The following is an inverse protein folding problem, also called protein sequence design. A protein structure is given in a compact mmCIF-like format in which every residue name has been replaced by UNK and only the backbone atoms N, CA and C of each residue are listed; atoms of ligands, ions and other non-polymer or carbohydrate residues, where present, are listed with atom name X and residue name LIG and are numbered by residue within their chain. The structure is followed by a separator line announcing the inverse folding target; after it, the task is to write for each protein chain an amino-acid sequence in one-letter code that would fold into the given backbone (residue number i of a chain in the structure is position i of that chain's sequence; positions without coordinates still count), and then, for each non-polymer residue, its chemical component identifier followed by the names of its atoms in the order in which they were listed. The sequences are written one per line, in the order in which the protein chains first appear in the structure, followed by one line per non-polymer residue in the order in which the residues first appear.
data_IF_818379949029
#
_entry.id   IF_818379949029
#
_cell.length_a   1.000
_cell.length_b   1.000
_cell.length_c   1.000
_cell.angle_alpha   90.00
_cell.angle_beta   90.00
_cell.angle_gamma   90.00
#
_symmetry.space_group_name_H-M   'P 1'
#
loop_
_entity.id
_entity.type
_entity.pdbx_description
1 polymer ?
#
# COMPACT_ATOMS: atom_id res chain seq x y z
N UNK A 1 14.49 10.60 -1.90
CA UNK A 1 13.36 10.20 -2.11
C UNK A 1 12.43 11.40 -1.65
N UNK A 2 11.16 12.33 -2.29
CA UNK A 2 10.27 12.74 -1.90
C UNK A 2 9.39 12.68 -1.52
N UNK A 3 8.84 12.10 -0.16
CA UNK A 3 7.90 12.39 0.08
C UNK A 3 6.27 13.71 -0.62
N UNK A 4 5.04 12.70 -1.36
CA UNK A 4 3.51 13.17 -1.51
C UNK A 4 2.86 13.88 -0.43
N UNK A 5 2.69 14.59 0.04
CA UNK A 5 1.80 14.98 1.24
C UNK A 5 0.32 14.59 0.38
N UNK A 6 -0.12 14.06 1.30
CA UNK A 6 -1.64 14.28 0.75
C UNK A 6 -2.64 14.67 1.52
N UNK A 7 -3.98 15.31 1.00
CA UNK A 7 -4.56 15.71 1.84
C UNK A 7 -5.03 15.17 2.74
N UNK A 8 -5.36 15.36 3.96
CA UNK A 8 -6.02 14.43 5.04
C UNK A 8 -7.35 13.54 4.72
N UNK A 9 -8.28 14.13 4.03
CA UNK A 9 -9.43 13.43 3.48
C UNK A 9 -9.12 12.51 1.93
N UNK A 10 -7.97 12.76 1.60
CA UNK A 10 -7.68 11.50 0.35
C UNK A 10 -8.12 10.23 0.39
N UNK A 11 -8.87 9.77 -0.23
CA UNK A 11 -9.56 8.49 -0.07
C UNK A 11 -8.17 7.13 0.09
N UNK A 12 -7.30 7.37 -0.05
CA UNK A 12 -5.88 6.40 0.22
C UNK A 12 -5.67 6.76 1.81
N UNK A 13 -5.58 7.92 2.28
CA UNK A 13 -5.30 7.70 4.09
C UNK A 13 -6.33 7.09 4.76
N UNK A 14 -5.31 6.00 5.68
CA UNK A 14 -6.20 5.60 6.57
C UNK A 14 -5.71 3.81 6.24
N UNK A 15 -5.98 2.78 7.25
CA UNK A 15 -6.36 1.59 7.21
C UNK A 15 -6.41 0.64 6.59
N UNK A 16 -6.10 -0.26 6.06
CA UNK A 16 -6.20 -1.02 4.57
C UNK A 16 -5.67 -2.62 4.78
N UNK A 17 -6.60 -3.30 4.65
CA UNK A 17 -6.56 -4.98 4.90
C UNK A 17 -6.54 -5.35 3.11
N UNK A 18 -5.32 -6.15 3.08
CA UNK A 18 -5.51 -7.39 2.23
C UNK A 18 -5.29 -8.84 2.53
N UNK A 19 -6.24 -9.85 2.21
CA UNK A 19 -5.69 -11.46 2.40
C UNK A 19 -4.79 -11.82 1.55
N UNK A 20 -3.73 -12.35 2.00
CA UNK A 20 -2.27 -12.63 0.61
C UNK A 20 -3.69 -14.58 0.39
N UNK A 21 -3.79 -13.88 -1.11
CA UNK A 21 -4.06 -14.85 -1.67
C UNK A 21 -3.75 -16.61 -1.58
N UNK A 22 -4.09 -17.72 -0.98
CA UNK A 22 -3.78 -19.25 -0.79
C UNK A 22 -3.09 -19.23 0.52
N UNK A 23 -3.11 -17.95 1.31
CA UNK A 23 -2.50 -18.15 2.68
C UNK A 23 -3.81 -17.49 3.87
N UNK A 24 -3.65 -17.95 4.74
CA UNK A 24 -4.79 -17.52 6.20
C UNK A 24 -4.25 -16.27 6.58
N UNK A 25 -2.69 -15.51 6.58
CA UNK A 25 -2.18 -14.58 6.58
C UNK A 25 -3.32 -13.21 5.93
N UNK A 26 -2.96 -11.99 6.12
CA UNK A 26 -3.13 -10.92 5.73
C UNK A 26 -2.13 -9.69 6.39
N UNK A 27 -2.35 -8.65 4.94
CA UNK A 27 -1.60 -7.17 5.69
C UNK A 27 -2.74 -6.43 6.51
N UNK A 28 -2.02 -5.31 6.61
CA UNK A 28 -1.83 -4.24 7.08
C UNK A 28 -1.40 -3.10 7.05
N UNK A 29 -1.86 -2.24 5.93
CA UNK A 29 -1.12 -0.85 5.66
C UNK A 29 -1.76 0.24 5.97
N UNK A 30 -1.11 1.35 6.89
CA UNK A 30 -1.66 2.65 7.68
C UNK A 30 -1.17 3.33 7.02
N UNK A 31 -1.47 3.91 6.06
CA UNK A 31 -1.04 4.88 4.81
C UNK A 31 -1.22 6.42 5.44
N UNK A 32 -0.54 7.04 5.95
CA UNK A 32 -0.40 8.90 6.51
C UNK A 32 -0.51 9.67 5.56
N UNK A 33 -1.19 10.76 5.56
CA UNK A 33 -1.22 11.94 4.94
C UNK A 33 0.41 12.56 4.93
N UNK A 34 0.95 12.52 5.49
CA UNK A 34 2.62 13.20 5.61
C UNK A 34 3.23 12.20 4.74
N UNK A 35 2.59 11.35 3.78
CA UNK A 35 3.53 10.19 2.75
C UNK A 35 4.11 9.53 3.62
N UNK A 36 4.22 8.93 4.58
CA UNK A 36 4.62 8.22 5.54
C UNK A 36 3.29 6.85 5.87
N UNK A 37 3.84 5.67 5.79
CA UNK A 37 3.39 4.32 5.93
C UNK A 37 3.71 3.62 6.94
N UNK A 38 2.94 2.44 7.28
CA UNK A 38 3.22 1.53 8.28
C UNK A 38 2.97 0.26 7.59
N UNK A 39 3.39 -0.88 7.58
CA UNK A 39 3.11 -2.25 6.73
C UNK A 39 2.81 -3.27 7.58
N UNK A 40 2.24 -4.42 8.16
CA UNK A 40 2.15 -5.44 8.91
C UNK A 40 1.77 -6.83 8.16
N UNK A 41 2.66 -7.69 8.13
CA UNK A 41 2.53 -8.53 7.43
C UNK A 41 2.83 -10.16 7.43
N UNK A 42 2.58 -11.48 8.23
CA UNK A 42 2.95 -12.26 9.31
C UNK A 42 3.77 -11.58 10.01
N UNK A 43 4.87 -11.84 10.24
CA UNK A 43 6.08 -11.29 11.54
C UNK A 43 6.46 -9.89 11.56
N UNK A 44 6.40 -9.76 10.18
CA UNK A 44 7.16 -8.77 9.14
C UNK A 44 6.74 -7.39 9.98
N UNK A 45 7.14 -6.19 10.55
CA UNK A 45 6.76 -4.99 10.84
C UNK A 45 8.02 -3.77 10.33
N UNK A 46 7.22 -3.09 8.72
CA UNK A 46 8.03 -2.32 7.83
C UNK A 46 7.51 -0.71 8.30
N UNK A 47 7.97 0.09 7.66
CA UNK A 47 7.83 1.74 7.73
C UNK A 47 8.42 1.99 6.25
N UNK A 48 7.74 3.17 5.61
CA UNK A 48 8.00 3.31 4.41
C UNK A 48 7.88 4.82 4.28
N UNK A 49 8.35 5.34 3.37
CA UNK A 49 8.09 6.89 2.77
C UNK A 49 7.88 6.42 1.40
N UNK A 50 6.43 7.40 1.06
CA UNK A 50 6.17 7.24 -0.38
C UNK A 50 5.71 8.58 -1.40
N UNK A 51 5.78 8.21 -2.12
CA UNK A 51 5.31 9.32 -3.46
C UNK A 51 4.46 8.67 -3.97
N UNK A 52 3.24 9.62 -4.41
CA UNK A 52 2.29 9.13 -5.24
C UNK A 52 1.99 9.91 -5.98
N UNK A 53 1.24 10.28 -7.39
CA UNK A 53 0.78 10.80 -8.74
C UNK A 53 -0.42 11.47 -7.57
N UNK A 54 -0.55 13.33 -7.58
CA UNK A 54 -2.13 13.71 -7.41
C UNK A 54 -3.59 12.98 -8.43
N UNK A 55 -3.01 12.98 -9.26
CA UNK A 55 -4.37 13.09 -10.46
C UNK A 55 -3.88 11.23 -10.69
N UNK A 56 -4.79 10.66 -11.14
CA UNK A 56 -4.79 9.46 -11.81
C UNK A 56 -4.17 9.60 -13.49
N UNK A 57 -3.50 8.74 -14.08
CA UNK A 57 -3.94 8.48 -15.64
C UNK A 57 -4.47 8.19 -16.05
N UNK A 58 -4.95 8.32 -17.50
CA UNK A 58 -5.81 8.69 -18.25
C UNK A 58 -6.77 6.97 -18.15
N UNK A 59 -6.00 5.93 -17.74
CA UNK A 59 -6.62 4.55 -17.36
C UNK A 59 -7.07 4.50 -16.01
N UNK A 60 -6.50 5.62 -14.98
CA UNK A 60 -7.10 5.37 -13.81
C UNK A 60 -6.42 5.40 -12.35
N UNK A 61 -5.08 5.12 -13.05
CA UNK A 61 -4.20 4.53 -11.95
C UNK A 61 -3.65 5.69 -11.36
N UNK A 62 -2.95 5.63 -10.31
CA UNK A 62 -2.28 6.93 -9.45
C UNK A 62 -0.73 5.85 -9.44
N UNK A 63 0.34 6.70 -9.66
CA UNK A 63 1.69 5.68 -9.93
C UNK A 63 2.05 5.61 -8.32
N UNK A 64 2.60 4.58 -7.95
CA UNK A 64 2.99 5.16 -6.44
C UNK A 64 4.51 4.42 -6.23
N UNK A 65 5.56 5.26 -5.72
CA UNK A 65 6.47 4.34 -5.05
C UNK A 65 6.67 4.42 -3.76
N UNK A 66 7.29 2.96 -3.10
CA UNK A 66 7.72 3.50 -1.99
C UNK A 66 9.23 3.34 -1.57
N UNK A 67 9.42 3.49 -0.68
CA UNK A 67 10.98 3.10 -0.11
C UNK A 67 10.68 2.39 1.85
N UNK A 68 11.42 1.28 1.68
CA UNK A 68 11.20 1.06 2.94
C UNK A 68 12.68 1.35 3.48
N UNK A 69 11.85 2.27 4.82
CA UNK A 69 13.15 3.76 6.00
C UNK A 69 13.47 2.13 7.04
N UNK A 70 12.35 1.46 7.46
CA UNK A 70 12.50 0.17 8.92
C UNK A 70 12.00 -0.80 8.77
N UNK A 71 12.33 -1.77 9.06
CA UNK A 71 12.24 -3.18 9.31
C UNK A 71 12.36 -3.70 10.39
N UNK A 72 11.79 -4.62 10.91
CA UNK A 72 11.93 -5.85 11.84
C UNK A 72 13.18 -6.94 11.57
N UNK A 73 12.91 -7.43 9.97
CA UNK A 73 14.08 -8.22 9.89
C UNK A 73 13.44 -9.81 9.99
N UNK A 74 11.71 -9.69 10.08
CA UNK A 74 11.16 -10.78 10.35
C UNK A 74 10.45 -11.37 8.54
N UNK A 75 10.01 -12.24 8.29
CA UNK A 75 9.23 -12.90 7.40
C UNK A 75 8.01 -12.17 7.19
N UNK A 76 7.46 -11.96 5.79
CA UNK A 76 6.26 -11.44 5.64
C UNK A 76 5.38 -12.96 5.39
N UNK A 77 3.97 -12.92 5.07
CA UNK A 77 3.30 -13.20 5.07
C UNK A 77 3.55 -14.67 4.18
N UNK A 78 5.11 -14.15 2.96
CA UNK A 78 5.25 -15.16 1.99
C UNK A 78 6.44 -16.00 2.41
N UNK A 79 7.23 -15.61 3.61
CA UNK A 79 8.02 -15.67 4.21
C UNK A 79 9.47 -15.12 3.35
N UNK A 80 9.22 -14.29 2.72
CA UNK A 80 9.87 -12.85 2.66
C UNK A 80 10.49 -12.21 3.56
N UNK A 81 11.82 -11.62 3.47
CA UNK A 81 12.89 -11.14 4.22
C UNK A 81 12.96 -9.18 3.50
N UNK A 82 12.08 -8.60 3.82
CA UNK A 82 12.14 -7.05 3.32
C UNK A 82 13.52 -6.51 3.51
N UNK A 83 14.12 -5.88 2.18
CA UNK A 83 15.31 -5.02 3.00
C UNK A 83 14.99 -3.91 3.12
N UNK A 84 15.61 -2.95 3.85
CA UNK A 84 15.89 -1.26 4.22
C UNK A 84 16.56 -0.41 3.06
N UNK A 85 15.33 -0.14 2.59
CA UNK A 85 15.94 0.79 1.29
C UNK A 85 15.40 0.11 0.01
N UNK A 86 14.92 -1.06 0.07
CA UNK A 86 14.07 -1.65 -1.09
C UNK A 86 13.18 -0.50 -1.26
N UNK A 87 12.54 -0.51 -3.21
CA UNK A 87 12.25 0.21 -3.44
C UNK A 87 10.95 -0.47 -4.60
N UNK A 88 10.00 -0.33 -4.29
CA UNK A 88 8.95 -0.29 -5.14
C UNK A 88 7.92 0.75 -6.03
N UNK A 89 7.84 0.07 -6.91
CA UNK A 89 6.98 0.97 -7.80
C UNK A 89 5.36 0.17 -8.21
N UNK A 90 4.84 0.98 -7.78
CA UNK A 90 2.96 0.01 -7.90
C UNK A 90 2.61 1.44 -8.48
N UNK A 91 1.19 0.40 -9.08
CA UNK A 91 -0.50 1.58 -9.64
C UNK A 91 -1.41 1.23 -9.07
N UNK A 92 -2.06 1.84 -8.33
CA UNK A 92 -3.11 1.94 -7.41
C UNK A 92 -4.19 2.85 -8.30
N UNK A 93 -5.21 1.34 -8.33
CA UNK A 93 -6.74 2.33 -8.65
C UNK A 93 -7.63 1.85 -8.05
N UNK A 94 -8.32 3.14 -7.53
CA UNK A 94 -9.26 3.19 -6.18
C UNK A 94 -10.73 3.33 -6.47
N UNK A 95 -11.49 1.80 -5.70
CA UNK A 95 -12.49 2.34 -6.36
C UNK A 95 -13.60 3.09 -6.11
N UNK A 96 -14.57 3.40 -6.90
CA UNK A 96 -15.34 4.32 -6.45
C UNK A 96 -15.83 4.79 -5.17
N UNK A 97 -16.28 3.83 -4.10
CA UNK A 97 -16.67 3.51 -2.95
C UNK A 97 -15.61 4.63 -2.18
N UNK A 98 -14.24 4.60 -2.45
CA UNK A 98 -13.62 4.63 -1.43
C UNK A 98 -12.87 4.16 -0.51
N UNK A 99 -13.72 2.55 -0.46
CA UNK A 99 -13.65 1.88 0.47
C UNK A 99 -12.62 0.38 -0.21
N UNK A 100 -12.26 0.69 -1.10
CA UNK A 100 -11.57 -0.29 -1.73
C UNK A 100 -10.38 0.15 -2.56
N UNK A 101 -8.89 -0.32 -2.89
CA UNK A 101 -8.13 -0.23 -3.95
C UNK A 101 -7.84 -1.39 -4.59
N UNK A 102 -6.65 -1.24 -5.48
CA UNK A 102 -5.91 -2.35 -6.03
C UNK A 102 -4.65 -2.01 -6.56
N UNK A 103 -3.84 -2.73 -6.10
CA UNK A 103 -2.33 -2.69 -6.17
C UNK A 103 -1.55 -3.29 -7.05
N UNK A 104 -1.12 -2.81 -8.30
CA UNK A 104 -0.65 -3.34 -9.68
C UNK A 104 0.69 -3.26 -10.15
N UNK A 105 0.93 -4.06 -10.41
CA UNK A 105 2.50 -4.38 -10.86
C UNK A 105 2.62 -3.10 -12.43
N UNK A 106 1.33 -2.84 -12.96
CA UNK A 106 1.68 -1.85 -14.14
C UNK A 106 0.20 -1.39 -14.26
N UNK A 107 -0.33 -0.73 -15.53
CA UNK A 107 -1.30 0.14 -15.49
C UNK A 107 -2.04 -0.50 -16.10
N UNK A 108 -2.43 -2.06 -15.50
CA UNK A 108 -3.67 -2.96 -16.10
C UNK A 108 -4.01 -4.00 -15.24
N UNK A 109 -5.16 -3.95 -15.19
CA UNK A 109 -6.19 -4.55 -13.71
C UNK A 109 -5.44 -6.36 -14.14
N UNK A 110 -4.82 -6.99 -15.11
CA UNK A 110 -3.87 -8.21 -14.72
C UNK A 110 -2.83 -8.34 -14.14
N UNK A 111 -2.23 -7.20 -13.34
CA UNK A 111 -1.26 -7.36 -12.72
C UNK A 111 -1.61 -7.03 -11.05
N UNK A 112 -2.84 -6.84 -10.91
CA UNK A 112 -3.30 -6.74 -9.42
C UNK A 112 -2.93 -7.35 -8.44
N UNK A 113 -3.03 -7.16 -7.33
CA UNK A 113 -3.46 -7.89 -6.14
C UNK A 113 -4.34 -6.76 -5.17
N UNK A 114 -5.59 -7.82 -4.32
CA UNK A 114 -6.12 -6.70 -4.07
C UNK A 114 -7.67 -7.21 -4.39
N UNK A 115 -8.80 -7.07 -3.58
CA UNK A 115 -8.82 -6.02 -3.29
C UNK A 115 -8.26 -5.39 -1.79
N UNK A 116 -7.54 -4.59 -1.76
CA UNK A 116 -7.13 -3.85 -0.55
C UNK A 116 -8.54 -3.34 0.16
N UNK A 117 -8.79 -3.74 1.16
CA UNK A 117 -10.33 -3.03 2.24
C UNK A 117 -10.09 -2.16 3.21
N UNK A 118 -10.69 -0.88 3.10
CA UNK A 118 -10.27 -0.35 4.22
C UNK A 118 -11.20 -0.81 5.37
N UNK A 119 -10.28 -0.41 6.57
CA UNK A 119 -10.67 -1.21 7.90
C UNK A 119 -11.56 -0.20 8.46
N UNK A 120 -12.76 -0.48 8.48
CA UNK A 120 -13.69 0.72 9.28
C UNK A 120 -12.81 1.38 10.34
N UNK A 121 -13.34 2.66 10.58
CA UNK A 121 -13.25 3.06 12.09
C UNK A 121 -13.92 2.50 12.76
N UNK A 122 -14.24 1.66 13.20
CA UNK A 122 -15.41 0.95 14.15
C UNK A 122 -14.83 0.64 15.22
N UNK A 123 -14.93 1.90 16.25
CA UNK A 123 -15.14 2.29 17.69
C UNK A 123 -13.38 2.45 18.31
#
# INVERSE_FOLDING_TARGET
MRRTPLPSKHPLVGAWRIDVPGTACHEVYDIHADGSMSVTSGEQSAQSEFEIDLEPSPRGFYRWVDKIVKDNGRPDCMGEVMEVGHIAVNFIIIHRSGREFLMCGDESLNSCIGPFKRLSEDI
#
